data_IF_507923458842
#
_entry.id   IF_507923458842
#
_cell.length_a   1.000
_cell.length_b   1.000
_cell.length_c   1.000
_cell.angle_alpha   90.00
_cell.angle_beta   90.00
_cell.angle_gamma   90.00
#
_symmetry.space_group_name_H-M   'P 1'
#
loop_
_entity.id
_entity.type
_entity.pdbx_description
1 polymer ?
#
# COMPACT_ATOMS: atom_id res chain seq x y z
N UNK A 1 -12.18 -2.25 -9.10
CA UNK A 1 -11.52 -2.47 -9.39
C UNK A 1 -9.97 -1.52 -9.21
N UNK A 2 -9.82 -0.93 -8.20
CA UNK A 2 -8.41 -0.73 -7.73
C UNK A 2 -7.76 -1.32 -6.69
N UNK A 3 -7.78 -2.60 -6.38
CA UNK A 3 -6.51 -3.30 -6.13
C UNK A 3 -5.63 -4.06 -7.01
N UNK A 4 -6.27 -4.56 -8.18
CA UNK A 4 -5.15 -4.93 -9.00
C UNK A 4 -4.18 -3.61 -9.60
N UNK A 5 -4.81 -2.38 -9.96
CA UNK A 5 -3.77 -1.63 -9.51
C UNK A 5 -2.50 -1.25 -9.23
N UNK A 6 -3.27 -0.71 -7.96
CA UNK A 6 -2.15 -0.84 -6.59
C UNK A 6 -0.96 -1.54 -6.45
N UNK A 7 -1.92 -3.06 -6.23
CA UNK A 7 -0.78 -3.90 -6.24
C UNK A 7 0.01 -4.19 -7.57
N UNK A 8 0.09 -3.74 -8.18
CA UNK A 8 0.60 -3.63 -9.68
C UNK A 8 2.08 -2.74 -9.73
N UNK A 9 1.35 -1.65 -8.91
CA UNK A 9 2.38 -0.47 -8.57
C UNK A 9 3.44 -0.94 -7.59
N UNK A 10 2.41 -1.62 -6.17
CA UNK A 10 3.23 -2.18 -5.53
C UNK A 10 4.35 -3.31 -5.53
N UNK A 11 4.42 -3.88 -6.63
CA UNK A 11 4.96 -4.81 -7.26
C UNK A 11 6.50 -4.30 -8.07
N UNK A 12 6.08 -3.46 -8.43
CA UNK A 12 7.17 -2.65 -9.13
C UNK A 12 7.91 -1.89 -8.86
N UNK A 13 7.14 -0.86 -7.34
CA UNK A 13 7.81 -0.27 -6.22
C UNK A 13 8.89 -1.11 -5.51
N UNK A 14 8.34 -2.30 -4.64
CA UNK A 14 9.33 -3.18 -4.54
C UNK A 14 10.45 -3.75 -5.13
N UNK A 15 10.14 -4.02 -6.43
CA UNK A 15 11.60 -4.50 -7.32
C UNK A 15 12.56 -3.35 -7.67
N UNK A 16 11.83 -2.17 -7.83
CA UNK A 16 12.69 -1.00 -8.13
C UNK A 16 13.36 -0.83 -6.98
N UNK A 17 12.69 -0.08 -6.18
CA UNK A 17 13.32 0.28 -4.66
C UNK A 17 14.21 -0.98 -4.15
N UNK A 18 13.83 -1.78 -4.03
CA UNK A 18 14.75 -3.06 -3.55
C UNK A 18 15.81 -3.12 -3.88
N UNK A 19 16.16 -3.18 -5.54
CA UNK A 19 16.96 -2.98 -6.34
C UNK A 19 18.36 -1.90 -6.12
N UNK A 20 17.39 -0.23 -5.99
CA UNK A 20 18.49 0.74 -5.14
C UNK A 20 18.83 0.86 -4.57
N UNK A 21 17.71 0.59 -3.09
CA UNK A 21 18.73 0.32 -1.64
C UNK A 21 19.61 -0.86 -1.59
N UNK A 22 19.61 -1.96 -2.75
CA UNK A 22 20.11 -3.13 -2.45
C UNK A 22 19.53 -4.17 -0.56
N UNK A 23 18.48 -3.94 -0.82
CA UNK A 23 17.86 -4.56 0.07
C UNK A 23 16.19 -4.55 0.01
N UNK A 24 15.82 -6.15 -0.16
CA UNK A 24 14.41 -6.33 -0.74
C UNK A 24 13.19 -5.59 0.43
N UNK A 25 13.62 -5.95 1.83
CA UNK A 25 13.36 -5.69 2.71
C UNK A 25 12.66 -4.00 2.79
N UNK A 26 13.71 -3.23 2.25
CA UNK A 26 14.04 -1.46 2.15
C UNK A 26 12.97 -1.11 0.76
N UNK A 27 13.14 -1.73 -0.04
CA UNK A 27 12.38 -1.76 -1.11
C UNK A 27 10.45 -2.40 -0.76
N UNK A 28 10.15 -3.04 -0.01
CA UNK A 28 9.17 -3.38 0.62
C UNK A 28 8.70 -2.06 1.50
N UNK A 29 9.57 -1.96 2.30
CA UNK A 29 8.92 -1.00 3.55
C UNK A 29 8.69 0.34 2.73
N UNK A 30 9.60 0.87 2.06
CA UNK A 30 9.51 2.36 1.18
C UNK A 30 8.55 2.39 0.00
N UNK A 31 8.37 1.02 -0.21
CA UNK A 31 6.26 1.06 -1.08
C UNK A 31 5.63 1.40 -0.60
N UNK A 32 5.97 0.37 0.72
CA UNK A 32 4.30 0.41 1.55
C UNK A 32 3.95 2.20 2.13
N UNK A 33 5.24 3.04 2.46
CA UNK A 33 4.60 4.29 3.12
C UNK A 33 4.88 5.38 1.91
N UNK A 34 5.27 5.17 0.41
CA UNK A 34 4.76 5.18 -0.81
C UNK A 34 3.40 5.67 -1.48
N UNK A 35 2.75 4.09 -1.05
CA UNK A 35 1.64 3.93 -1.23
C UNK A 35 0.27 4.82 -0.20
N UNK A 36 1.16 4.23 0.83
CA UNK A 36 -0.07 4.97 1.93
C UNK A 36 -0.22 6.23 1.66
N UNK A 37 0.86 7.23 1.69
CA UNK A 37 0.94 8.90 1.57
C UNK A 37 0.21 9.21 -0.04
N UNK A 38 0.18 8.47 -0.74
CA UNK A 38 -0.64 8.69 -1.88
C UNK A 38 -2.22 9.11 -1.65
N UNK A 39 -2.89 8.82 -0.69
CA UNK A 39 -3.68 8.16 -0.31
C UNK A 39 -4.01 9.41 0.18
N UNK A 40 -3.51 10.69 1.47
CA UNK A 40 -3.43 11.66 2.15
C UNK A 40 -3.73 12.95 1.31
N UNK A 41 -3.80 13.31 0.07
CA UNK A 41 -4.29 14.19 -0.90
C UNK A 41 -5.90 14.15 -1.25
N UNK A 42 -6.61 12.68 -0.82
CA UNK A 42 -7.80 12.31 -0.99
C UNK A 42 -8.44 12.34 0.09
N UNK A 43 -7.99 12.56 0.86
CA UNK A 43 -8.95 12.26 2.35
C UNK A 43 -8.72 13.85 3.01
N UNK A 44 -7.97 14.90 2.61
CA UNK A 44 -7.50 16.44 2.85
C UNK A 44 -8.31 16.48 1.83
N UNK A 45 -8.67 16.25 0.59
CA UNK A 45 -9.71 16.66 0.06
C UNK A 45 -11.35 16.52 -0.12
N UNK A 46 -11.81 15.57 0.94
CA UNK A 46 -12.94 15.43 1.39
C UNK A 46 -13.18 16.10 2.53
N UNK A 47 -12.08 16.44 3.19
CA UNK A 47 -12.46 16.61 4.85
C UNK A 47 -11.65 17.86 5.18
N UNK A 48 -10.90 18.84 4.16
CA UNK A 48 -9.87 19.53 4.97
C UNK A 48 -9.37 19.46 6.21
N UNK A 49 -9.32 18.04 6.67
CA UNK A 49 -8.41 18.07 7.49
C UNK A 49 -7.34 17.10 7.46
N UNK A 50 -6.28 18.40 7.91
CA UNK A 50 -4.72 17.83 8.19
C UNK A 50 -4.51 16.67 8.82
N UNK A 51 -5.22 16.61 10.00
CA UNK A 51 -4.51 15.98 11.10
C UNK A 51 -5.35 13.96 11.05
N UNK A 52 -6.80 14.30 9.94
CA UNK A 52 -7.00 13.40 9.84
C UNK A 52 -6.65 12.75 8.48
N UNK A 53 -5.75 13.15 7.38
CA UNK A 53 -5.51 12.83 6.49
C UNK A 53 -3.72 12.27 6.67
N UNK A 54 -3.52 12.24 7.63
CA UNK A 54 -2.23 12.33 8.38
C UNK A 54 -2.27 11.03 9.02
N UNK A 55 -3.56 10.90 10.11
CA UNK A 55 -4.35 10.00 10.80
C UNK A 55 -4.45 8.41 9.70
N UNK A 56 -5.24 8.99 9.16
CA UNK A 56 -5.24 8.40 7.82
C UNK A 56 -4.17 7.36 7.24
N UNK A 57 -3.37 8.13 6.35
CA UNK A 57 -1.88 7.75 6.04
C UNK A 57 -1.18 6.80 6.95
N UNK A 58 -0.99 6.62 8.06
CA UNK A 58 -0.56 6.02 9.42
C UNK A 58 -1.38 4.92 9.58
N UNK A 59 -2.83 5.05 9.62
CA UNK A 59 -3.80 3.29 10.05
C UNK A 59 -3.92 2.78 8.85
N UNK A 60 -2.99 3.23 7.53
CA UNK A 60 -3.30 1.82 6.34
C UNK A 60 -2.01 1.44 6.46
N UNK A 61 -1.23 1.82 7.15
CA UNK A 61 0.98 0.96 6.99
C UNK A 61 0.40 -0.43 7.10
N UNK A 62 -0.06 -0.34 8.59
CA UNK A 62 0.28 -2.10 8.81
C UNK A 62 -0.57 -3.31 7.74
N UNK A 63 -1.67 -2.27 6.74
CA UNK A 63 -2.42 -2.85 5.88
C UNK A 63 -1.44 -3.31 4.60
N UNK A 64 -1.19 -1.94 4.18
CA UNK A 64 -0.09 -1.97 2.86
C UNK A 64 1.45 -3.05 3.61
N UNK A 65 1.84 -3.06 4.45
CA UNK A 65 2.97 -4.17 4.89
C UNK A 65 2.74 -5.27 5.07
N UNK A 66 1.63 -5.94 5.12
CA UNK A 66 1.03 -6.85 5.42
C UNK A 66 0.52 -7.63 3.73
N UNK A 67 -0.15 -6.71 2.94
CA UNK A 67 -0.36 -7.30 1.69
C UNK A 67 0.76 -7.11 0.75
N UNK A 68 1.47 -6.36 1.03
CA UNK A 68 3.06 -5.83 0.33
C UNK A 68 3.81 -7.26 0.37
N UNK A 69 3.83 -7.96 1.16
CA UNK A 69 4.89 -8.93 2.30
C UNK A 69 3.75 -10.55 1.00
N UNK A 70 2.89 -10.47 0.79
CA UNK A 70 2.07 -12.02 0.28
C UNK A 70 2.81 -11.61 -1.40
N UNK A 71 3.29 -10.90 -1.87
CA UNK A 71 3.96 -11.05 -3.64
C UNK A 71 5.04 -11.57 -3.17
N UNK A 72 6.61 -11.28 -2.88
CA UNK A 72 7.62 -11.98 -2.43
C UNK A 72 7.48 -13.68 -1.61
N UNK A 73 6.48 -13.44 -0.69
CA UNK A 73 6.17 -14.95 0.15
C UNK A 73 5.60 -15.72 -0.90
N UNK A 74 5.10 -15.80 -1.90
CA UNK A 74 4.11 -16.91 -2.43
C UNK A 74 4.81 -16.53 -3.93
N UNK A 75 5.13 -15.21 -4.68
CA UNK A 75 6.14 -15.09 -5.94
C UNK A 75 4.75 -15.18 -6.95
N UNK A 76 3.27 -14.57 -6.32
CA UNK A 76 2.08 -14.40 -6.92
C UNK A 76 1.63 -12.70 -6.67
N UNK A 77 1.14 -12.32 -7.74
CA UNK A 77 0.30 -10.82 -7.30
C UNK A 77 -1.10 -11.56 -6.89
N UNK A 78 -1.63 -12.33 -6.99
CA UNK A 78 -3.02 -12.97 -7.01
C UNK A 78 -3.59 -13.10 -5.81
N UNK A 79 -2.43 -13.21 -4.64
CA UNK A 79 -3.03 -13.51 -2.85
C UNK A 79 -2.86 -11.74 -2.53
N UNK A 80 -2.08 -11.00 -2.34
CA UNK A 80 -2.25 -9.78 -2.69
C UNK A 80 -3.74 -8.59 -3.01
N UNK A 81 -3.90 -9.21 -4.35
CA UNK A 81 -4.68 -8.42 -5.38
C UNK A 81 -6.21 -8.93 -4.37
N UNK A 82 -6.77 -10.53 -4.02
CA UNK A 82 -7.62 -10.90 -3.58
C UNK A 82 -7.63 -10.17 -2.14
N UNK A 83 -6.95 -10.45 -1.44
CA UNK A 83 -7.24 -10.19 -0.06
C UNK A 83 -7.45 -8.42 0.17
N UNK A 84 -6.62 -7.33 -0.73
CA UNK A 84 -6.61 -6.14 -1.24
C UNK A 84 -8.38 -5.49 -1.91
N UNK A 85 -8.42 -6.55 -2.78
CA UNK A 85 -9.88 -6.37 -3.61
C UNK A 85 -11.22 -7.02 -2.61
N UNK A 86 -10.77 -8.01 -1.26
CA UNK A 86 -11.81 -8.39 -0.97
C UNK A 86 -11.89 -7.57 0.74
N UNK A 87 -10.87 -6.62 0.85
CA UNK A 87 -10.95 -6.00 1.96
C UNK A 87 -12.08 -4.96 2.12
N UNK A 88 -13.02 -5.71 2.66
CA UNK A 88 -14.70 -5.84 2.97
C UNK A 88 -14.53 -4.86 4.70
N UNK A 89 -13.46 -4.90 5.13
CA UNK A 89 -13.26 -4.16 6.32
C UNK A 89 -13.33 -2.69 6.48
N UNK A 90 -13.23 -2.05 4.77
CA UNK A 90 -13.55 -0.41 5.24
C UNK A 90 -12.60 0.12 5.39
N UNK A 91 -11.44 -0.84 5.82
CA UNK A 91 -10.36 0.11 6.63
C UNK A 91 -9.26 0.89 5.93
N UNK A 92 -9.99 1.42 4.36
CA UNK A 92 -8.74 2.01 3.48
C UNK A 92 -9.86 3.18 2.63
N UNK A 93 -11.10 2.53 2.44
CA UNK A 93 -12.34 2.84 1.94
C UNK A 93 -12.96 3.78 3.04
N UNK A 94 -12.86 5.22 3.68
CA UNK A 94 -14.04 5.62 4.36
C UNK A 94 -13.53 7.32 4.09
#
# INVERSE_FOLDING_TARGET
>A
MAGLSEEFFRVVGQTRLGVWTRSKGMGWFLTTFIWAFMHAPKWYGDGHDLTEAILGFLRIIPLGLMWGYLTPRTKSLLPSVIVHGMNIWGLQNF
#
